data_IF_655630188334
#
_entry.id   IF_655630188334
#
_cell.length_a   1.000
_cell.length_b   1.000
_cell.length_c   1.000
_cell.angle_alpha   90.00
_cell.angle_beta   90.00
_cell.angle_gamma   90.00
#
_symmetry.space_group_name_H-M   'P 1'
#
loop_
_entity.id
_entity.type
_entity.pdbx_description
1 polymer ?
#
# COMPACT_ATOMS: atom_id res chain seq x y z
N UNK A 1 -8.61 20.17 -2.23
CA UNK A 1 -8.24 18.65 -1.93
C UNK A 1 -8.62 17.96 -3.08
N UNK A 2 -7.15 17.37 -3.59
CA UNK A 2 -8.11 16.60 -4.88
C UNK A 2 -9.00 15.12 -4.55
N UNK A 3 -10.04 15.49 -4.75
CA UNK A 3 -10.95 14.42 -4.34
C UNK A 3 -11.13 12.98 -5.23
N UNK A 4 -10.65 13.26 -6.52
CA UNK A 4 -10.66 12.46 -7.36
C UNK A 4 -9.33 10.79 -7.29
N UNK A 5 -10.54 10.31 -7.69
CA UNK A 5 -9.83 8.37 -6.98
C UNK A 5 -8.82 8.79 -8.38
N UNK A 6 -7.72 7.78 -8.10
CA UNK A 6 -6.87 7.73 -8.64
C UNK A 6 -6.91 6.45 -9.11
N UNK A 7 -6.76 5.88 -11.16
CA UNK A 7 -6.91 4.60 -11.39
C UNK A 7 -5.08 4.29 -11.94
N UNK A 8 -4.76 2.91 -11.47
CA UNK A 8 -3.29 2.07 -12.06
C UNK A 8 -3.75 2.00 -13.11
N UNK A 9 -2.95 2.53 -14.36
CA UNK A 9 -2.90 1.68 -15.81
C UNK A 9 -2.16 0.47 -15.92
N UNK A 10 -2.19 -0.73 -16.26
CA UNK A 10 -1.49 -2.09 -16.48
C UNK A 10 -1.53 -1.80 -18.06
N UNK A 11 -0.65 -2.56 -18.20
CA UNK A 11 -0.03 -2.71 -19.94
C UNK A 11 -1.00 -3.82 -20.04
N UNK A 12 -1.10 -4.22 -21.50
CA UNK A 12 -1.93 -4.77 -22.47
C UNK A 12 -1.32 -6.16 -22.06
N UNK A 13 -1.91 -7.42 -22.01
CA UNK A 13 -1.63 -8.79 -21.36
C UNK A 13 -0.82 -8.88 -20.52
N UNK A 14 -1.21 -7.83 -19.54
CA UNK A 14 -1.11 -8.12 -17.46
C UNK A 14 -1.36 -9.71 -17.00
N UNK A 15 -0.18 -10.36 -16.36
CA UNK A 15 -1.09 -12.03 -16.26
C UNK A 15 -0.87 -11.61 -14.64
N UNK A 16 -2.02 -12.07 -14.01
CA UNK A 16 -2.06 -12.16 -12.60
C UNK A 16 -1.17 -12.57 -11.82
N UNK A 17 -0.89 -12.44 -10.77
CA UNK A 17 0.40 -13.04 -10.16
C UNK A 17 -0.44 -13.31 -8.59
N UNK A 18 -0.70 -14.64 -8.40
CA UNK A 18 -1.04 -15.42 -6.69
C UNK A 18 -0.70 -16.07 -6.07
N UNK A 19 0.22 -15.50 -5.29
CA UNK A 19 0.82 -16.60 -4.19
C UNK A 19 -0.40 -17.34 -3.84
N UNK A 20 0.59 -18.84 -3.70
CA UNK A 20 0.00 -20.23 -3.14
C UNK A 20 -0.69 -20.26 -1.52
N UNK A 21 0.53 -19.39 -0.90
CA UNK A 21 1.09 -19.81 0.08
C UNK A 21 1.46 -18.27 0.66
N UNK A 22 0.92 -17.76 2.13
CA UNK A 22 1.43 -16.72 2.60
C UNK A 22 2.57 -16.91 3.40
N UNK A 23 3.24 -15.68 3.44
CA UNK A 23 4.60 -15.83 3.73
C UNK A 23 4.28 -16.14 5.64
N UNK A 24 5.51 -17.14 5.86
CA UNK A 24 5.51 -16.98 7.39
C UNK A 24 5.60 -16.13 8.20
N UNK A 25 5.03 -15.27 9.10
CA UNK A 25 5.23 -14.57 10.28
C UNK A 25 6.12 -15.32 11.36
N UNK A 26 6.48 -14.97 11.98
CA UNK A 26 7.31 -14.77 13.20
C UNK A 26 5.82 -15.04 14.48
N UNK A 27 6.58 -15.68 15.18
CA UNK A 27 4.82 -16.27 16.10
C UNK A 27 5.05 -14.89 17.17
N UNK A 28 6.28 -14.39 17.63
CA UNK A 28 5.96 -12.91 18.78
C UNK A 28 4.90 -11.55 17.76
N UNK A 29 5.07 -11.56 16.52
CA UNK A 29 4.65 -10.53 15.42
C UNK A 29 3.15 -10.93 15.60
N UNK A 30 2.67 -11.98 15.23
CA UNK A 30 1.15 -12.61 15.10
C UNK A 30 0.47 -11.56 15.39
N UNK A 31 0.32 -11.13 16.82
CA UNK A 31 -0.89 -10.74 17.24
C UNK A 31 -0.34 -8.79 17.21
N UNK A 32 0.51 -8.49 16.95
CA UNK A 32 0.75 -7.37 16.08
C UNK A 32 0.37 -7.29 14.90
N UNK A 33 1.18 -7.95 14.38
CA UNK A 33 0.06 -7.72 12.77
C UNK A 33 -1.14 -7.70 12.56
N UNK A 34 -1.88 -8.37 13.70
CA UNK A 34 -3.14 -8.47 13.36
C UNK A 34 -3.67 -7.03 14.10
N UNK A 35 -3.22 -6.82 15.33
CA UNK A 35 -3.63 -5.33 15.62
C UNK A 35 -3.70 -4.30 14.50
N UNK A 36 -2.63 -4.04 13.72
CA UNK A 36 -2.40 -3.10 12.79
C UNK A 36 -3.16 -3.20 11.30
N UNK A 37 -3.43 -4.56 11.27
CA UNK A 37 -4.66 -5.22 10.39
C UNK A 37 -5.76 -4.46 10.54
N UNK A 38 -6.56 -4.52 11.42
CA UNK A 38 -7.88 -4.39 12.42
C UNK A 38 -7.60 -2.83 12.52
N UNK A 39 -7.00 -1.86 12.58
CA UNK A 39 -6.25 -0.67 12.63
C UNK A 39 -6.61 -0.18 11.12
N UNK A 40 -6.03 -0.78 10.40
CA UNK A 40 -5.88 0.07 9.14
C UNK A 40 -7.61 -0.36 8.28
N UNK A 41 -8.22 -1.51 8.82
CA UNK A 41 -9.39 -1.44 8.03
C UNK A 41 -10.46 -0.46 8.47
N UNK A 42 -10.04 -0.36 10.21
CA UNK A 42 -10.89 0.72 11.07
C UNK A 42 -10.72 2.28 10.06
N UNK A 43 -9.73 2.22 10.17
CA UNK A 43 -9.30 3.37 9.20
C UNK A 43 -9.96 3.85 7.77
N UNK A 44 -10.21 2.86 6.96
CA UNK A 44 -10.49 2.39 5.61
C UNK A 44 -9.65 2.50 4.67
N UNK A 45 -8.38 1.99 5.29
CA UNK A 45 -7.49 1.88 4.53
C UNK A 45 -7.27 0.65 3.49
N UNK A 46 -7.84 -0.58 3.94
CA UNK A 46 -7.99 -1.94 3.36
C UNK A 46 -9.30 -1.79 3.98
N UNK A 47 -9.50 -3.18 2.56
CA UNK A 47 -10.94 -3.55 2.86
C UNK A 47 -10.76 -5.25 2.87
N UNK A 48 -12.29 -5.85 3.71
CA UNK A 48 -12.12 -7.46 3.54
C UNK A 48 -12.69 -7.92 2.17
N UNK A 49 -12.06 -9.06 1.33
CA UNK A 49 -12.02 -9.53 -0.35
C UNK A 49 -13.18 -10.90 0.36
N UNK A 50 -14.14 -10.77 -0.18
CA UNK A 50 -14.65 -12.29 -0.09
C UNK A 50 -14.38 -13.03 -1.17
N UNK A 51 -14.60 -12.53 -2.63
CA UNK A 51 -14.76 -12.95 -3.88
C UNK A 51 -13.58 -13.68 -4.16
N UNK A 52 -13.39 -14.64 -5.24
CA UNK A 52 -12.14 -15.30 -5.53
C UNK A 52 -11.69 -13.95 -5.96
N UNK A 53 -10.38 -13.95 -6.34
CA UNK A 53 -9.66 -12.92 -6.78
C UNK A 53 -8.18 -13.30 -8.07
N UNK A 54 -8.21 -12.83 -9.10
CA UNK A 54 -7.25 -13.20 -9.60
C UNK A 54 -5.68 -12.70 -9.16
N UNK A 55 -5.35 -11.97 -8.44
CA UNK A 55 -4.30 -11.04 -8.04
C UNK A 55 -4.33 -11.44 -6.71
N UNK A 56 -3.16 -11.79 -6.10
CA UNK A 56 -2.76 -12.57 -4.97
C UNK A 56 -1.47 -12.31 -4.16
N UNK A 57 -0.87 -11.15 -3.82
CA UNK A 57 0.29 -10.93 -2.71
C UNK A 57 0.74 -11.51 -1.47
N UNK A 58 2.01 -11.24 -1.39
CA UNK A 58 2.32 -11.64 0.04
C UNK A 58 2.36 -10.22 0.52
N UNK A 59 2.47 -10.53 2.04
CA UNK A 59 2.68 -9.22 2.82
C UNK A 59 4.38 -9.06 3.43
N UNK A 60 4.99 -8.09 3.72
CA UNK A 60 6.31 -8.21 4.35
C UNK A 60 5.99 -7.79 5.80
N UNK A 61 6.36 -8.23 6.66
CA UNK A 61 6.26 -7.71 8.03
C UNK A 61 7.44 -6.90 8.59
N UNK A 62 7.58 -5.91 8.92
CA UNK A 62 8.90 -5.29 9.32
C UNK A 62 8.62 -4.70 10.69
N UNK A 63 9.28 -5.17 12.11
CA UNK A 63 9.33 -4.28 13.03
C UNK A 63 9.92 -3.06 13.32
N UNK A 64 9.24 -2.12 13.68
CA UNK A 64 9.68 -0.67 13.93
C UNK A 64 10.59 -0.75 15.32
N UNK A 65 11.55 0.22 15.85
CA UNK A 65 11.95 0.71 16.61
C UNK A 65 10.85 0.79 17.71
N UNK A 66 9.64 1.35 17.87
CA UNK A 66 8.58 1.49 18.90
C UNK A 66 7.65 0.41 19.19
N UNK A 67 8.33 -0.98 18.74
CA UNK A 67 7.72 -2.14 19.15
C UNK A 67 6.47 -2.41 18.26
N UNK A 68 5.82 -1.61 17.27
CA UNK A 68 5.37 -1.89 16.92
C UNK A 68 5.70 -2.35 15.03
N UNK A 69 4.34 -3.15 14.22
CA UNK A 69 4.85 -3.63 12.66
C UNK A 69 4.72 -2.32 11.81
N UNK A 70 5.37 -2.63 10.53
CA UNK A 70 5.35 -2.07 9.64
C UNK A 70 4.69 -3.04 8.42
N UNK A 71 3.23 -2.97 7.77
CA UNK A 71 3.07 -3.81 6.62
C UNK A 71 3.39 -3.40 5.53
N UNK A 72 4.60 -4.30 4.53
CA UNK A 72 4.54 -4.00 3.29
C UNK A 72 4.10 -4.88 2.55
N UNK A 73 3.08 -4.63 1.59
CA UNK A 73 2.79 -5.32 0.61
C UNK A 73 3.88 -5.93 -0.81
N UNK A 74 4.21 -7.09 -1.03
CA UNK A 74 4.75 -7.30 -2.08
C UNK A 74 4.19 -7.25 -3.13
N UNK A 75 4.89 -6.21 -4.18
CA UNK A 75 4.30 -5.38 -5.19
C UNK A 75 5.14 -5.63 -6.51
N UNK A 76 6.11 -6.49 -6.27
CA UNK A 76 7.57 -6.88 -7.18
C UNK A 76 6.54 -7.37 -8.61
N UNK A 77 6.10 -8.45 -8.63
CA UNK A 77 5.35 -8.91 -9.98
C UNK A 77 4.35 -8.20 -10.44
N UNK A 78 3.53 -7.08 -9.41
CA UNK A 78 2.35 -6.30 -10.41
C UNK A 78 2.70 -5.03 -11.19
N UNK A 79 4.25 -4.18 -10.12
CA UNK A 79 4.77 -3.46 -10.38
C UNK A 79 5.65 -3.62 -11.77
N UNK A 80 5.71 -4.73 -12.17
CA UNK A 80 6.41 -5.19 -14.00
C UNK A 80 4.95 -4.42 -14.86
N UNK A 81 4.07 -4.70 -14.67
CA UNK A 81 2.73 -4.31 -15.38
C UNK A 81 2.29 -3.29 -15.49
N UNK A 82 2.71 -1.92 -14.45
CA UNK A 82 2.17 -1.19 -14.51
C UNK A 82 2.48 -0.19 -15.12
N UNK A 83 1.56 0.43 -16.22
CA UNK A 83 1.76 1.44 -16.87
C UNK A 83 2.83 2.88 -16.05
N UNK A 84 4.05 3.28 -16.03
CA UNK A 84 4.32 4.37 -15.32
C UNK A 84 4.35 5.78 -15.74
N UNK A 85 3.80 6.75 -15.00
CA UNK A 85 3.42 7.75 -15.32
C UNK A 85 4.66 8.33 -14.60
N UNK A 86 5.45 9.58 -15.83
CA UNK A 86 6.35 10.14 -15.52
C UNK A 86 6.31 11.59 -14.92
N UNK A 87 6.19 11.48 -13.94
CA UNK A 87 5.84 13.16 -13.39
C UNK A 87 7.49 13.55 -13.04
N UNK A 88 7.51 14.83 -14.09
CA UNK A 88 8.54 15.66 -14.12
C UNK A 88 9.08 16.68 -12.51
N UNK A 89 9.60 16.08 -11.48
CA UNK A 89 9.85 17.11 -10.80
C UNK A 89 10.83 18.35 -11.43
N UNK A 90 10.79 19.50 -10.74
CA UNK A 90 11.53 20.44 -10.96
C UNK A 90 12.68 20.11 -10.07
N UNK A 91 14.13 21.04 -10.81
CA UNK A 91 15.25 20.17 -10.47
C UNK A 91 15.52 21.10 -8.59
N UNK A 92 16.04 20.58 -8.12
CA UNK A 92 15.97 21.27 -6.27
C UNK A 92 16.26 22.96 -6.54
N UNK A 93 17.71 23.56 -7.43
CA UNK A 93 18.11 24.56 -7.81
C UNK A 93 16.91 25.26 -8.54
N UNK A 94 16.14 24.99 -9.12
CA UNK A 94 14.84 25.78 -9.53
C UNK A 94 13.73 25.57 -8.41
N UNK A 95 13.75 24.70 -7.50
CA UNK A 95 12.69 24.62 -6.58
C UNK A 95 13.30 25.32 -5.20
N UNK A 96 14.98 25.77 -4.97
CA UNK A 96 15.18 26.37 -4.09
C UNK A 96 15.44 28.07 -4.30
N UNK A 97 15.26 28.37 -5.99
CA UNK A 97 15.22 29.73 -6.59
C UNK A 97 14.04 30.33 -6.80
N UNK A 98 12.59 29.76 -6.22
CA UNK A 98 11.79 30.35 -6.49
C UNK A 98 11.36 30.57 -4.32
N UNK A 99 12.29 30.15 -3.84
CA UNK A 99 12.11 30.31 -2.31
C UNK A 99 13.18 31.44 -2.07
N UNK A 100 14.11 32.43 -2.57
CA UNK A 100 14.96 33.27 -2.83
C UNK A 100 14.26 34.36 -2.19
N UNK A 101 14.61 35.64 -0.80
CA UNK A 101 13.73 35.77 -0.49
C UNK A 101 12.95 35.98 0.90
N UNK A 102 12.79 34.20 0.57
CA UNK A 102 12.00 34.17 2.20
C UNK A 102 12.56 34.23 3.35
N UNK A 103 12.04 34.87 4.42
CA UNK A 103 12.87 34.87 5.91
C UNK A 103 12.71 33.61 6.59
N UNK A 104 10.80 33.31 6.45
CA UNK A 104 10.31 32.04 7.23
C UNK A 104 10.26 30.96 6.90
N UNK A 105 10.67 29.79 6.60
CA UNK A 105 9.83 28.49 6.27
C UNK A 105 9.53 27.38 6.94
N UNK A 106 7.91 27.07 7.02
CA UNK A 106 7.53 26.01 7.45
C UNK A 106 7.56 24.27 6.71
N UNK A 107 8.44 23.50 7.01
CA UNK A 107 8.12 22.21 6.60
C UNK A 107 6.84 21.39 6.89
N UNK A 108 6.01 21.03 5.82
CA UNK A 108 4.48 20.30 6.07
C UNK A 108 4.89 19.15 5.95
N UNK A 109 4.44 17.57 6.33
CA UNK A 109 4.95 16.32 5.91
C UNK A 109 3.10 15.83 6.08
N UNK A 110 3.25 15.19 4.54
CA UNK A 110 1.56 14.40 4.78
C UNK A 110 1.93 13.25 5.37
N UNK A 111 0.91 13.20 6.16
CA UNK A 111 1.27 11.86 7.16
C UNK A 111 0.19 10.96 6.36
N UNK A 112 1.23 9.87 6.26
CA UNK A 112 0.21 8.69 5.57
C UNK A 112 -0.21 8.88 3.82
N UNK A 113 0.25 10.06 3.47
CA UNK A 113 -0.02 10.91 1.94
C UNK A 113 -0.49 9.96 1.04
N UNK A 114 0.33 8.58 0.77
CA UNK A 114 -0.62 8.16 -0.03
C UNK A 114 -2.08 7.56 0.10
N UNK A 115 -1.99 7.04 1.43
CA UNK A 115 -3.72 6.74 1.88
C UNK A 115 -5.00 7.46 2.03
N UNK A 116 -4.19 8.80 1.33
CA UNK A 116 -5.65 10.02 1.49
C UNK A 116 -5.88 10.22 0.63
N UNK A 117 -5.41 9.61 -0.88
CA UNK A 117 -6.41 9.39 -2.18
C UNK A 117 -6.93 7.98 -2.79
N UNK A 118 -7.98 8.35 -2.90
CA UNK A 118 -8.92 6.98 -2.95
C UNK A 118 -8.37 6.13 -4.48
N UNK A 119 -8.40 5.13 -4.29
CA UNK A 119 -8.37 4.37 -5.88
C UNK A 119 -9.94 4.15 -6.62
N UNK A 120 -10.23 4.25 -7.73
CA UNK A 120 -11.08 4.12 -8.54
C UNK A 120 -11.52 2.33 -8.32
N UNK A 121 -12.89 2.17 -7.81
CA UNK A 121 -13.30 0.79 -8.14
C UNK A 121 -12.64 -0.42 -8.42
N UNK A 122 -12.29 -0.42 -10.08
CA UNK A 122 -11.83 -1.75 -10.71
C UNK A 122 -10.47 -1.75 -10.42
N UNK A 123 -9.70 -0.39 -9.98
CA UNK A 123 -8.36 -0.33 -9.55
C UNK A 123 -8.38 -1.18 -8.28
N UNK A 124 -9.07 -0.76 -7.23
CA UNK A 124 -9.37 -0.81 -5.73
C UNK A 124 -9.50 -1.93 -5.35
N UNK A 125 -10.33 -2.82 -6.47
CA UNK A 125 -10.66 -4.63 -6.70
C UNK A 125 -9.16 -5.04 -6.56
N UNK A 126 -8.53 -4.87 -7.74
CA UNK A 126 -6.93 -5.81 -8.28
C UNK A 126 -6.12 -5.35 -7.22
N UNK A 127 -6.00 -4.06 -6.07
CA UNK A 127 -5.10 -3.45 -5.31
C UNK A 127 -5.93 -4.50 -3.78
N UNK A 128 -6.70 -4.24 -3.57
CA UNK A 128 -6.95 -4.82 -2.19
C UNK A 128 -7.14 -6.59 -2.53
N UNK A 129 -7.36 -7.16 -3.53
CA UNK A 129 -6.79 -8.47 -3.82
C UNK A 129 -5.54 -8.94 -3.64
N UNK A 130 -4.60 -7.94 -3.71
CA UNK A 130 -3.22 -8.12 -3.56
C UNK A 130 -2.92 -7.92 -1.47
N UNK A 131 -3.48 -6.97 -0.79
CA UNK A 131 -3.45 -7.01 1.08
C UNK A 131 -3.67 -8.07 1.14
N UNK A 132 -5.09 -8.48 0.71
CA UNK A 132 -5.76 -9.39 1.83
C UNK A 132 -5.76 -10.58 2.02
N UNK A 133 -5.20 -11.64 1.53
CA UNK A 133 -4.97 -13.30 1.45
C UNK A 133 -4.25 -13.32 2.72
N UNK A 134 -3.77 -12.45 3.18
CA UNK A 134 -2.96 -12.81 4.79
C UNK A 134 -3.93 -12.62 5.65
N UNK A 135 -4.54 -11.52 5.98
CA UNK A 135 -5.44 -11.77 6.88
C UNK A 135 -6.39 -12.69 7.33
N UNK A 136 -7.11 -13.71 6.73
CA UNK A 136 -7.84 -14.65 6.69
C UNK A 136 -7.21 -15.84 6.98
N UNK A 137 -6.15 -16.12 6.70
CA UNK A 137 -5.32 -17.06 6.80
C UNK A 137 -4.24 -17.08 8.64
N UNK A 138 -4.57 -15.73 8.95
CA UNK A 138 -4.46 -15.47 10.52
C UNK A 138 -5.50 -15.92 11.15
N UNK A 139 -6.83 -15.54 10.60
CA UNK A 139 -7.88 -15.89 11.63
C UNK A 139 -8.41 -17.40 11.29
N UNK A 140 -7.80 -18.15 10.64
CA UNK A 140 -7.92 -19.76 10.05
C UNK A 140 -6.80 -20.37 10.91
N UNK A 141 -5.85 -19.95 11.23
CA UNK A 141 -4.45 -20.41 11.18
C UNK A 141 -4.31 -20.77 13.40
N UNK A 142 -5.38 -20.15 14.04
CA UNK A 142 -5.60 -20.18 15.12
C UNK A 142 -7.08 -21.25 16.00
N UNK A 143 -7.33 -21.92 15.23
CA UNK A 143 -8.23 -22.75 15.08
C UNK A 143 -8.00 -24.71 16.03
#
# INVERSE_FOLDING_TARGET
>A
MVQQPYTIRLKPGAVPVSVKTPRRIPLPLVDKVRDELQRMEALGVISQVEKPTDWCTGIVVMPKKDNKVRLCVELTGLNQYVCREKYILPSVEQSLGKLAGAKVFSKLDANMGFWQIPLTEPCGEKWSEAEVTTAKQLSGAVA
#
